data_IF_440374736359
#
_entry.id   IF_440374736359
#
_cell.length_a   1.000
_cell.length_b   1.000
_cell.length_c   1.000
_cell.angle_alpha   90.00
_cell.angle_beta   90.00
_cell.angle_gamma   90.00
#
_symmetry.space_group_name_H-M   'P 1'
#
loop_
_entity.id
_entity.type
_entity.pdbx_description
1 polymer ?
#
# COMPACT_ATOMS: atom_id res chain seq x y z
N UNK A 1 -3.33 4.03 -17.55
CA UNK A 1 -1.96 3.55 -17.74
C UNK A 1 -1.07 3.64 -16.74
N UNK A 2 -1.26 4.46 -15.56
CA UNK A 2 0.11 4.67 -14.72
C UNK A 2 -0.07 3.13 -13.73
N UNK A 3 -1.33 2.73 -13.92
CA UNK A 3 -1.21 1.48 -13.08
C UNK A 3 0.10 0.70 -13.66
N UNK A 4 0.19 0.32 -15.15
CA UNK A 4 1.03 -0.71 -15.65
C UNK A 4 2.68 -0.24 -15.47
N UNK A 5 2.97 0.36 -14.38
CA UNK A 5 4.30 1.14 -13.90
C UNK A 5 4.11 1.02 -12.75
N UNK A 6 3.22 1.20 -12.11
CA UNK A 6 3.13 0.63 -10.43
C UNK A 6 3.62 -0.68 -9.98
N UNK A 7 5.15 -1.02 -9.42
CA UNK A 7 5.18 -2.23 -8.76
C UNK A 7 4.49 -2.76 -7.96
N UNK A 8 4.54 -4.27 -8.04
CA UNK A 8 3.95 -4.74 -6.78
C UNK A 8 5.10 -4.56 -5.62
N UNK A 9 4.20 -4.06 -4.40
CA UNK A 9 5.12 -3.99 -3.16
C UNK A 9 4.76 -4.98 -2.14
N UNK A 10 5.73 -5.14 -1.47
CA UNK A 10 5.53 -6.92 -0.10
C UNK A 10 6.79 -6.09 0.89
N UNK A 11 6.74 -6.79 1.88
CA UNK A 11 8.00 -6.52 3.06
C UNK A 11 8.73 -6.72 2.50
N UNK A 12 9.62 -5.85 2.11
CA UNK A 12 11.05 -5.81 1.96
C UNK A 12 11.13 -4.74 1.31
N UNK A 13 10.25 -4.53 0.23
CA UNK A 13 10.32 -3.21 -1.10
C UNK A 13 10.71 -1.98 0.18
N UNK A 14 11.61 -1.40 -0.48
CA UNK A 14 12.21 -0.22 -0.44
C UNK A 14 12.34 0.76 -1.21
N UNK A 15 12.11 2.66 -1.33
CA UNK A 15 12.07 3.18 -2.01
C UNK A 15 10.83 4.51 -2.28
N UNK A 16 10.93 5.55 -3.02
CA UNK A 16 10.24 6.27 -3.11
C UNK A 16 8.18 5.82 -3.38
N UNK A 17 8.40 4.98 -4.06
CA UNK A 17 7.19 4.02 -4.41
C UNK A 17 6.31 3.49 -3.05
N UNK A 18 7.17 3.02 -2.16
CA UNK A 18 6.89 2.45 -0.75
C UNK A 18 6.29 3.74 -0.45
N UNK A 19 7.29 4.59 -0.07
CA UNK A 19 6.67 6.02 0.45
C UNK A 19 5.50 6.48 0.30
N UNK A 20 5.40 6.57 -1.15
CA UNK A 20 4.08 6.82 -1.80
C UNK A 20 2.94 6.08 -1.21
N UNK A 21 2.91 5.27 -0.97
CA UNK A 21 2.08 3.88 -0.75
C UNK A 21 1.71 4.15 0.81
N UNK A 22 2.64 4.49 1.74
CA UNK A 22 2.64 5.20 2.93
C UNK A 22 1.78 6.09 2.99
N UNK A 23 2.17 7.05 2.28
CA UNK A 23 1.57 8.56 2.38
C UNK A 23 0.23 8.37 2.33
N UNK A 24 -0.07 7.40 1.14
CA UNK A 24 -1.77 7.21 0.21
C UNK A 24 -2.45 6.25 1.57
N UNK A 25 -2.19 5.64 2.23
CA UNK A 25 -2.38 4.89 3.35
C UNK A 25 -2.66 5.69 4.93
N UNK A 26 -1.88 6.59 4.87
CA UNK A 26 -1.96 7.35 6.05
C UNK A 26 -2.95 8.51 5.53
N UNK A 27 -3.23 8.94 4.39
CA UNK A 27 -4.15 9.77 4.22
C UNK A 27 -5.53 9.20 4.18
N UNK A 28 -5.39 8.19 4.22
CA UNK A 28 -6.86 7.34 4.01
C UNK A 28 -7.31 6.78 5.94
N UNK A 29 -6.05 7.34 6.29
CA UNK A 29 -6.66 6.96 7.76
C UNK A 29 -6.38 5.84 8.46
N UNK A 30 -5.96 4.61 7.72
CA UNK A 30 -5.32 3.44 7.71
C UNK A 30 -4.82 3.13 9.27
N UNK A 31 -4.16 3.75 9.16
CA UNK A 31 -3.02 3.83 10.02
C UNK A 31 -1.45 5.17 10.10
N UNK A 32 -0.96 5.09 11.75
CA UNK A 32 -0.41 6.46 11.61
C UNK A 32 1.17 5.82 11.20
N UNK A 33 1.28 5.82 9.88
CA UNK A 33 2.51 5.29 9.36
C UNK A 33 3.60 5.84 9.35
N UNK A 34 4.89 6.09 9.80
CA UNK A 34 5.84 6.87 9.07
C UNK A 34 5.98 6.57 7.42
N UNK A 35 6.54 7.58 6.77
CA UNK A 35 6.80 7.79 5.25
C UNK A 35 8.30 7.48 5.56
N UNK A 36 8.49 6.31 5.62
CA UNK A 36 10.09 6.09 5.79
C UNK A 36 10.29 5.55 4.48
N UNK A 37 9.80 4.96 3.44
CA UNK A 37 9.80 4.15 2.09
C UNK A 37 10.55 2.78 2.51
N UNK A 38 10.39 2.36 3.79
CA UNK A 38 10.56 0.91 3.85
C UNK A 38 9.33 0.12 4.03
N UNK A 39 8.97 -0.66 3.94
CA UNK A 39 7.47 -1.66 3.79
C UNK A 39 8.35 -2.67 4.89
N UNK A 40 7.62 -2.82 6.17
CA UNK A 40 8.05 -3.11 7.09
C UNK A 40 6.48 -4.32 7.42
N UNK A 41 7.04 -4.39 9.08
CA UNK A 41 5.75 -5.09 9.48
C UNK A 41 4.74 -3.89 10.21
N UNK A 42 4.80 -2.61 9.99
CA UNK A 42 3.57 -1.63 10.34
C UNK A 42 2.98 -1.14 8.41
N UNK A 43 3.96 -1.55 7.84
CA UNK A 43 3.07 -1.44 6.19
C UNK A 43 2.22 -2.45 5.61
N UNK A 44 2.73 -3.18 6.48
CA UNK A 44 2.27 -5.22 5.93
C UNK A 44 0.31 -4.66 6.56
N UNK A 45 0.78 -4.48 8.11
CA UNK A 45 -0.38 -4.29 9.14
C UNK A 45 -1.09 -3.19 8.49
N UNK A 46 -1.25 -2.18 7.68
CA UNK A 46 -1.89 -1.26 7.41
C UNK A 46 -2.70 -1.63 6.11
N UNK A 47 -1.42 -2.28 5.12
CA UNK A 47 -1.95 -2.52 3.88
C UNK A 47 -3.47 -3.97 4.32
N UNK A 48 -3.01 -4.87 4.73
CA UNK A 48 -4.04 -5.53 5.07
C UNK A 48 -5.25 -5.38 5.57
N UNK A 49 -5.17 -3.93 6.42
CA UNK A 49 -6.34 -3.39 7.46
C UNK A 49 -6.57 -2.76 6.51
N UNK A 50 -6.16 -2.24 5.31
CA UNK A 50 -7.07 -1.49 4.11
C UNK A 50 -7.77 -2.12 2.93
N UNK A 51 -7.19 -3.53 2.39
CA UNK A 51 -7.44 -4.66 1.75
C UNK A 51 -8.61 -5.04 2.85
N UNK A 52 -8.87 -5.79 3.98
CA UNK A 52 -10.33 -5.78 4.32
C UNK A 52 -11.41 -4.74 4.40
N UNK A 53 -11.06 -4.10 4.33
CA UNK A 53 -11.75 -2.62 4.05
C UNK A 53 -12.59 -2.27 3.17
N UNK A 54 -11.95 -2.43 2.26
CA UNK A 54 -12.06 -2.57 0.39
C UNK A 54 -12.79 -3.65 -0.18
N UNK A 55 -12.69 -4.52 1.29
CA UNK A 55 -12.95 -6.38 0.36
C UNK A 55 -12.50 -6.62 -0.01
N UNK A 56 -10.61 -6.53 -0.55
CA UNK A 56 -9.66 -7.17 -1.73
C UNK A 56 -9.09 -8.04 -0.38
N UNK A 57 -7.98 -9.30 -1.31
CA UNK A 57 -7.68 -10.22 -0.52
C UNK A 57 -6.49 -9.20 0.01
N UNK A 58 -6.95 -9.96 1.72
CA UNK A 58 -5.90 -9.68 2.58
C UNK A 58 -4.35 -10.45 2.74
N UNK A 59 -3.80 -10.00 1.71
CA UNK A 59 -2.62 -10.96 2.09
C UNK A 59 -1.20 -9.75 2.19
N UNK A 60 -1.45 -8.53 2.03
CA UNK A 60 -0.58 -7.56 2.40
C UNK A 60 0.45 -7.55 1.49
N UNK A 61 0.14 -7.97 0.13
CA UNK A 61 0.30 -7.79 -1.10
C UNK A 61 -0.25 -6.55 -1.67
N UNK A 62 0.44 -5.39 -2.30
CA UNK A 62 -0.14 -4.20 -2.96
C UNK A 62 0.01 -4.20 -4.25
N UNK A 63 -1.01 -5.11 -5.02
CA UNK A 63 -0.65 -5.48 -6.68
C UNK A 63 -1.72 -4.58 -7.55
N UNK A 64 -1.62 -5.20 -8.53
CA UNK A 64 -2.62 -4.42 -8.88
C UNK A 64 -3.70 -3.86 -8.91
N UNK A 65 -4.64 -4.61 -8.28
CA UNK A 65 -5.95 -4.54 -7.30
C UNK A 65 -6.07 -3.75 -6.21
N UNK A 66 -4.71 -4.04 -5.75
CA UNK A 66 -4.78 -2.91 -4.60
C UNK A 66 -4.37 -1.45 -4.29
N UNK A 67 -3.61 -1.31 -5.45
CA UNK A 67 -3.10 -0.05 -6.45
C UNK A 67 -4.38 0.28 -6.73
N UNK A 68 -5.41 -0.01 -7.53
CA UNK A 68 -6.32 0.80 -8.37
C UNK A 68 -7.14 1.12 -7.08
N UNK A 69 -7.29 0.34 -6.12
CA UNK A 69 -8.35 0.69 -5.31
C UNK A 69 -7.82 2.19 -4.52
N UNK A 70 -6.32 2.43 -4.51
CA UNK A 70 -6.18 2.77 -3.72
C UNK A 70 -5.73 4.49 -4.32
N UNK A 71 -5.91 4.62 -6.01
CA UNK A 71 -5.37 5.39 -6.65
C UNK A 71 -6.75 5.57 -7.21
N UNK A 72 -7.90 5.24 -7.04
CA UNK A 72 -9.09 5.33 -6.98
C UNK A 72 -9.65 5.41 -8.91
N UNK A 73 -8.51 4.06 -9.27
CA UNK A 73 -9.12 3.96 -10.38
C UNK A 73 -10.09 3.06 -10.88
#
# INVERSE_FOLDING_TARGET
KTLASCPTLKIGAKGNITRLLQKVLKAYGIANLKEDGIFGTNTYNAVVAYQKLKGLTADGVVGYNTWKKLLGL
#
